data_IF_861267481513
#
_entry.id   IF_861267481513
#
_cell.length_a   1.000
_cell.length_b   1.000
_cell.length_c   1.000
_cell.angle_alpha   90.00
_cell.angle_beta   90.00
_cell.angle_gamma   90.00
#
_symmetry.space_group_name_H-M   'P 1'
#
loop_
_entity.id
_entity.type
_entity.pdbx_description
1 polymer ?
#
# COMPACT_ATOMS: atom_id res chain seq x y z
N UNK A 1 -12.79 18.54 -6.90
CA UNK A 1 -12.19 18.55 -5.58
C UNK A 1 -10.86 18.22 -5.85
N UNK A 2 -10.01 18.64 -4.91
CA UNK A 2 -8.51 18.96 -4.40
C UNK A 2 -7.92 17.56 -4.67
N UNK A 3 -6.90 16.65 -5.16
CA UNK A 3 -6.67 16.11 -4.81
C UNK A 3 -5.58 15.72 -3.34
N UNK A 4 -6.66 15.20 -2.23
CA UNK A 4 -6.25 15.10 -1.15
C UNK A 4 -5.11 14.48 -0.78
N UNK A 5 -4.06 13.97 -1.63
CA UNK A 5 -2.64 13.45 -1.62
C UNK A 5 -2.36 14.22 -2.29
N UNK A 6 -0.78 14.82 -1.66
CA UNK A 6 -0.10 16.08 -2.68
C UNK A 6 0.96 15.07 -3.41
N UNK A 7 1.21 14.26 -2.96
CA UNK A 7 2.12 13.37 -3.91
C UNK A 7 1.55 12.42 -5.07
N UNK A 8 2.20 12.11 -6.16
CA UNK A 8 1.18 10.99 -7.12
C UNK A 8 1.93 9.93 -6.82
N UNK A 9 1.60 9.02 -5.96
CA UNK A 9 1.90 7.82 -5.17
C UNK A 9 0.47 6.98 -6.19
N UNK A 10 1.44 5.75 -6.58
CA UNK A 10 0.68 5.01 -7.15
C UNK A 10 0.58 3.72 -5.97
N UNK A 11 -0.99 3.41 -5.47
CA UNK A 11 -1.49 2.56 -4.84
C UNK A 11 -1.26 1.13 -5.82
N UNK A 12 -0.71 0.21 -5.27
CA UNK A 12 -1.04 -1.57 -5.76
C UNK A 12 -0.96 -2.13 -4.79
N UNK A 13 -2.17 -2.95 -4.81
CA UNK A 13 -2.46 -4.41 -4.06
C UNK A 13 -1.70 -5.37 -4.58
N UNK A 14 -1.42 -6.55 -3.65
CA UNK A 14 -1.11 -7.83 -4.25
C UNK A 14 -1.06 -8.26 -3.21
N UNK A 15 -1.82 -10.01 -3.69
CA UNK A 15 -1.91 -11.11 -2.98
C UNK A 15 -1.13 -12.38 -3.23
N UNK A 16 -0.27 -12.05 -4.36
CA UNK A 16 0.67 -13.12 -4.56
C UNK A 16 1.89 -12.51 -4.74
N UNK A 17 2.99 -13.44 -4.21
CA UNK A 17 4.56 -12.91 -4.50
C UNK A 17 4.52 -13.09 -6.37
N UNK A 18 3.79 -13.94 -7.10
CA UNK A 18 4.17 -13.76 -8.58
C UNK A 18 3.96 -12.94 -9.35
N UNK A 19 3.06 -11.69 -8.78
CA UNK A 19 2.07 -10.77 -9.34
C UNK A 19 3.12 -9.67 -8.61
N UNK A 20 3.36 -9.26 -7.64
CA UNK A 20 4.07 -8.95 -7.18
C UNK A 20 5.43 -8.59 -7.42
N UNK A 21 6.47 -10.04 -7.63
CA UNK A 21 7.84 -9.61 -8.13
C UNK A 21 7.82 -9.38 -10.14
N UNK A 22 6.17 -9.48 -10.64
CA UNK A 22 6.04 -9.62 -11.61
C UNK A 22 6.18 -8.26 -12.10
N UNK A 23 5.00 -7.33 -11.20
CA UNK A 23 5.22 -6.23 -11.43
C UNK A 23 6.64 -5.43 -11.30
N UNK A 24 7.24 -5.74 -10.31
CA UNK A 24 8.70 -5.46 -9.76
C UNK A 24 9.50 -5.22 -10.75
N UNK A 25 9.30 -6.43 -11.97
CA UNK A 25 10.54 -6.65 -12.99
C UNK A 25 9.79 -5.60 -14.52
N UNK A 26 8.44 -5.30 -14.66
CA UNK A 26 7.61 -4.62 -15.30
C UNK A 26 8.35 -2.90 -14.55
N UNK A 27 8.17 -2.46 -14.00
CA UNK A 27 9.34 -1.32 -13.14
C UNK A 27 10.03 -1.16 -13.43
N UNK A 28 11.31 -2.20 -13.45
CA UNK A 28 12.98 -2.12 -13.46
C UNK A 28 12.90 -1.99 -11.93
N UNK A 29 12.37 -2.12 -11.13
CA UNK A 29 12.91 -2.33 -9.61
C UNK A 29 14.02 -2.97 -9.31
N UNK A 30 15.07 -2.29 -8.52
CA UNK A 30 16.52 -3.41 -8.37
C UNK A 30 16.23 -3.47 -7.25
N UNK A 31 16.54 -4.82 -6.79
CA UNK A 31 16.57 -4.95 -5.55
C UNK A 31 14.92 -5.28 -4.88
N UNK A 32 14.05 -5.79 -5.41
CA UNK A 32 12.86 -6.07 -4.87
C UNK A 32 13.13 -7.09 -3.49
N UNK A 33 12.71 -6.45 -2.39
CA UNK A 33 12.53 -7.48 -0.94
C UNK A 33 11.51 -8.36 -1.19
N UNK A 34 11.72 -9.40 -0.41
CA UNK A 34 10.24 -10.71 -0.25
C UNK A 34 9.14 -9.94 -0.03
N UNK A 35 8.30 -10.94 -0.79
CA UNK A 35 6.77 -10.29 -0.70
C UNK A 35 5.92 -9.78 0.34
N UNK A 36 6.05 -10.63 1.71
CA UNK A 36 5.63 -10.26 2.45
C UNK A 36 6.77 -10.80 3.82
N UNK A 37 7.64 -10.05 4.77
CA UNK A 37 8.38 -10.51 5.54
C UNK A 37 7.73 -11.73 6.57
N UNK A 38 9.38 -12.41 7.29
CA UNK A 38 8.32 -13.61 8.05
C UNK A 38 7.72 -13.49 9.16
N UNK A 39 7.42 -12.57 9.69
CA UNK A 39 7.18 -12.11 10.79
C UNK A 39 6.02 -11.10 10.81
N UNK A 40 5.75 -10.41 9.33
CA UNK A 40 4.16 -9.98 9.00
C UNK A 40 3.19 -10.92 8.49
N UNK A 41 1.97 -10.37 8.51
CA UNK A 41 0.68 -11.03 7.27
C UNK A 41 0.90 -9.92 6.16
N UNK A 42 1.19 -8.68 6.04
CA UNK A 42 1.23 -7.31 5.07
C UNK A 42 2.50 -6.57 5.48
N UNK A 43 2.80 -6.19 4.29
CA UNK A 43 3.80 -5.14 3.93
C UNK A 43 3.76 -3.66 2.85
N UNK A 44 3.88 -3.10 3.65
CA UNK A 44 3.72 -2.01 2.30
C UNK A 44 5.66 -1.65 1.93
N UNK A 45 5.56 -2.07 0.29
CA UNK A 45 6.90 -1.50 -0.40
C UNK A 45 6.58 -0.11 -0.95
N UNK A 46 7.66 0.76 -0.68
CA UNK A 46 8.31 1.62 -1.40
C UNK A 46 9.14 1.73 -2.63
N UNK A 47 8.57 2.35 -3.77
CA UNK A 47 9.70 2.46 -4.46
C UNK A 47 9.31 3.22 -5.30
N UNK A 48 10.64 4.41 -5.55
CA UNK A 48 11.03 5.56 -6.49
C UNK A 48 11.51 5.06 -8.00
N UNK A 49 10.18 5.99 -9.01
CA UNK A 49 10.87 5.12 -10.43
C UNK A 49 11.75 6.74 -10.62
N UNK A 50 13.40 6.58 -10.68
CA UNK A 50 13.94 8.04 -10.99
C UNK A 50 13.83 7.94 -12.53
N UNK A 51 13.30 7.58 -13.30
CA UNK A 51 12.78 8.06 -14.83
C UNK A 51 12.02 8.47 -15.14
N UNK A 52 10.79 8.38 -14.06
CA UNK A 52 9.38 8.80 -14.30
C UNK A 52 9.09 9.55 -12.97
N UNK A 53 9.62 9.74 -12.18
CA UNK A 53 9.57 10.50 -10.74
C UNK A 53 8.35 10.27 -10.18
N UNK A 54 7.99 8.67 -10.46
CA UNK A 54 6.85 8.47 -10.16
C UNK A 54 7.22 7.47 -8.49
N UNK A 55 6.45 7.67 -7.66
CA UNK A 55 6.58 6.50 -6.13
C UNK A 55 5.13 5.78 -5.87
N UNK A 56 5.42 4.54 -5.72
CA UNK A 56 4.60 3.14 -5.79
C UNK A 56 5.18 2.81 -4.28
N UNK A 57 3.38 2.77 -4.10
CA UNK A 57 3.20 2.37 -2.58
C UNK A 57 2.39 1.04 -3.06
N UNK A 58 3.20 -0.13 -2.39
CA UNK A 58 2.53 -1.68 -2.97
C UNK A 58 2.64 -2.89 -2.02
N UNK A 59 1.72 -2.54 -1.71
CA UNK A 59 0.94 -2.91 -0.25
C UNK A 59 0.80 -4.92 -0.58
N UNK A 60 1.58 -6.05 0.01
CA UNK A 60 1.56 -7.11 0.01
C UNK A 60 1.04 -8.09 0.77
N UNK A 61 -0.01 -8.95 1.01
CA UNK A 61 -0.94 -9.29 1.71
C UNK A 61 -0.49 -10.71 1.75
N UNK A 62 -0.45 -11.64 2.53
CA UNK A 62 0.08 -13.15 2.65
C UNK A 62 -1.58 -13.80 2.81
N UNK A 63 -2.33 -14.32 2.08
CA UNK A 63 -3.49 -14.54 1.92
C UNK A 63 -3.34 -16.14 2.79
N UNK A 64 -1.79 -16.71 2.63
CA UNK A 64 -1.53 -18.34 3.26
C UNK A 64 -1.78 -18.28 4.63
N UNK A 65 -1.02 -16.94 5.12
CA UNK A 65 -0.49 -16.44 6.52
C UNK A 65 -1.87 -15.67 7.21
N UNK A 66 -3.17 -15.34 6.61
CA UNK A 66 -3.87 -15.13 6.87
C UNK A 66 -5.24 -15.74 6.69
N UNK A 67 -4.68 -17.02 6.65
CA UNK A 67 -6.00 -18.43 6.81
C UNK A 67 -6.49 -18.46 7.70
N UNK A 68 -7.85 -18.74 7.81
CA UNK A 68 -8.97 -18.74 8.70
C UNK A 68 -9.47 -17.08 9.46
N UNK A 69 -8.97 -16.04 9.01
CA UNK A 69 -9.10 -14.58 9.06
C UNK A 69 -10.50 -14.42 8.21
N UNK A 70 -11.41 -13.77 9.32
CA UNK A 70 -12.63 -12.97 8.14
C UNK A 70 -12.64 -12.18 7.48
N UNK A 71 -13.42 -11.66 6.61
CA UNK A 71 -13.37 -10.65 6.37
C UNK A 71 -12.91 -9.05 6.87
N UNK A 72 -13.60 -8.98 8.03
CA UNK A 72 -12.81 -8.26 8.81
C UNK A 72 -11.88 -7.97 9.05
N UNK A 73 -10.90 -9.28 9.62
CA UNK A 73 -9.62 -9.19 9.94
C UNK A 73 -8.54 -8.71 8.93
N UNK A 74 -9.41 -9.10 7.79
CA UNK A 74 -8.66 -8.83 6.57
C UNK A 74 -8.25 -7.18 6.25
N UNK A 75 -9.52 -6.95 6.16
CA UNK A 75 -9.82 -5.26 5.97
C UNK A 75 -8.65 -4.79 7.27
N UNK A 76 -8.91 -5.19 8.22
CA UNK A 76 -8.09 -4.32 9.41
C UNK A 76 -6.44 -4.15 8.88
N UNK A 77 -6.01 -5.27 8.69
CA UNK A 77 -4.69 -4.88 8.28
C UNK A 77 -4.48 -4.42 6.82
N UNK A 78 -5.53 -4.34 5.75
CA UNK A 78 -5.12 -2.98 5.12
C UNK A 78 -5.00 -2.01 5.31
N UNK A 79 -6.15 -1.63 6.34
CA UNK A 79 -6.49 -0.61 6.78
C UNK A 79 -4.85 0.01 8.03
N UNK A 80 -4.12 -0.92 8.18
CA UNK A 80 -2.88 -0.71 9.45
C UNK A 80 -1.86 -0.16 7.94
N UNK A 81 -1.71 -1.15 6.80
CA UNK A 81 -0.60 -0.62 5.82
C UNK A 81 -1.19 0.82 5.05
N UNK A 82 -2.32 0.96 5.38
CA UNK A 82 -2.86 2.11 4.84
C UNK A 82 -1.94 3.31 5.68
N UNK A 83 -2.53 3.17 6.68
CA UNK A 83 -1.74 4.16 8.28
C UNK A 83 -0.45 4.58 7.23
N UNK A 84 0.51 3.42 7.34
CA UNK A 84 1.60 3.10 7.07
C UNK A 84 2.45 4.40 5.97
N UNK A 85 1.42 4.26 4.52
CA UNK A 85 1.42 4.56 3.39
C UNK A 85 1.06 6.56 3.82
N UNK A 86 0.31 6.67 4.34
CA UNK A 86 -0.24 7.97 5.12
C UNK A 86 0.91 8.66 5.44
N UNK A 87 1.38 7.74 6.67
CA UNK A 87 2.67 8.38 7.31
C UNK A 87 3.78 8.52 6.68
N UNK A 88 4.06 7.35 5.90
CA UNK A 88 5.48 7.81 4.62
C UNK A 88 5.08 9.03 3.66
N UNK A 89 3.52 8.88 3.59
CA UNK A 89 3.27 11.03 2.46
C UNK A 89 3.82 11.71 3.25
N UNK A 90 3.90 12.02 4.78
CA UNK A 90 3.75 12.94 5.94
C UNK A 90 5.13 13.18 5.48
N UNK A 91 6.16 12.28 6.00
CA UNK A 91 7.59 12.05 6.24
C UNK A 91 8.11 12.99 4.56
N UNK A 92 7.53 12.28 3.72
CA UNK A 92 8.14 12.67 2.44
C UNK A 92 8.07 14.44 2.28
N UNK A 93 6.53 14.43 2.46
CA UNK A 93 6.50 16.45 1.79
C UNK A 93 6.94 16.82 2.96
N UNK A 94 7.41 16.68 4.02
CA UNK A 94 8.13 17.15 5.71
C UNK A 94 6.66 17.61 6.25
N UNK A 95 5.33 17.33 6.41
CA UNK A 95 4.45 17.71 6.96
C UNK A 95 4.45 16.84 8.28
N UNK A 96 4.31 17.57 9.55
CA UNK A 96 4.64 17.29 10.71
C UNK A 96 3.48 17.21 11.78
N UNK A 97 2.21 18.51 11.18
CA UNK A 97 1.18 18.65 12.02
C UNK A 97 -0.31 18.65 11.17
N UNK A 98 -0.32 17.36 10.55
CA UNK A 98 -1.56 17.25 9.40
C UNK A 98 -2.44 17.80 10.33
N UNK A 99 -3.82 18.22 9.60
CA UNK A 99 -5.04 18.64 10.26
C UNK A 99 -6.04 17.24 10.50
N UNK A 100 -6.57 17.13 11.75
CA UNK A 100 -7.67 16.23 11.89
C UNK A 100 -7.92 15.21 10.68
N UNK A 101 -9.00 16.06 9.94
CA UNK A 101 -9.64 15.77 8.84
C UNK A 101 -9.17 15.64 7.68
N UNK A 102 -7.83 16.39 7.54
CA UNK A 102 -7.14 15.85 6.64
C UNK A 102 -6.57 14.70 6.53
N UNK A 103 -5.88 13.99 7.67
CA UNK A 103 -5.85 12.54 8.32
C UNK A 103 -6.67 11.74 7.87
N UNK A 104 -7.76 11.90 8.59
CA UNK A 104 -8.95 11.15 8.40
C UNK A 104 -9.42 10.70 7.10
N UNK A 105 -9.74 11.61 6.07
CA UNK A 105 -9.47 11.43 4.98
C UNK A 105 -8.50 10.96 3.85
N UNK A 106 -7.35 11.08 4.29
CA UNK A 106 -6.22 10.69 3.65
C UNK A 106 -6.38 9.00 3.85
N UNK A 107 -6.37 8.35 4.86
CA UNK A 107 -6.42 6.94 5.43
C UNK A 107 -7.73 6.65 5.01
N UNK A 108 -8.83 7.12 5.23
CA UNK A 108 -9.63 6.36 4.60
C UNK A 108 -9.76 6.16 2.84
N UNK A 109 -9.37 7.32 2.32
CA UNK A 109 -9.08 7.37 0.41
C UNK A 109 -8.38 6.12 0.29
N UNK A 110 -7.16 5.70 0.96
CA UNK A 110 -5.84 5.01 0.72
C UNK A 110 -6.68 3.45 1.20
N UNK A 111 -6.93 3.48 2.25
CA UNK A 111 -7.65 2.17 2.51
C UNK A 111 -8.92 1.51 1.68
N UNK A 112 -9.67 2.86 1.29
CA UNK A 112 -10.63 2.44 0.31
C UNK A 112 -10.32 1.45 -0.85
N UNK A 113 -9.26 2.12 -1.71
CA UNK A 113 -8.69 1.88 -3.09
C UNK A 113 -7.83 0.73 -2.68
N UNK A 114 -7.66 0.15 -1.50
CA UNK A 114 -6.61 -1.20 -0.88
C UNK A 114 -7.99 -2.04 -1.06
N UNK A 115 -8.91 -1.85 -0.29
CA UNK A 115 -9.91 -2.84 -0.30
C UNK A 115 -10.31 -3.25 -1.25
N UNK A 116 -10.69 -2.06 -2.44
CA UNK A 116 -11.23 -2.33 -3.71
C UNK A 116 -10.58 -3.05 -4.55
N UNK A 117 -9.13 -3.03 -4.22
CA UNK A 117 -8.40 -3.66 -5.13
C UNK A 117 -8.19 -5.12 -4.90
N UNK A 118 -8.23 -5.66 -3.31
CA UNK A 118 -8.05 -6.79 -2.84
C UNK A 118 -9.77 -7.42 -3.38
N UNK A 119 -10.48 -6.74 -3.04
CA UNK A 119 -11.97 -7.48 -3.84
C UNK A 119 -12.16 -7.95 -5.31
N UNK A 120 -11.07 -6.92 -6.11
CA UNK A 120 -11.02 -7.44 -7.23
C UNK A 120 -10.34 -8.81 -8.02
N UNK A 121 -9.03 -8.88 -6.69
CA UNK A 121 -8.14 -9.50 -7.17
C UNK A 121 -8.76 -11.26 -6.29
N UNK A 122 -9.59 -11.10 -5.55
CA UNK A 122 -10.42 -12.52 -4.94
C UNK A 122 -11.44 -12.79 -5.10
N UNK A 123 -12.13 -11.91 -5.93
CA UNK A 123 -13.70 -12.24 -6.48
C UNK A 123 -13.66 -13.30 -7.63
#
# INVERSE_FOLDING_TARGET
MRPLMPMPIHLALFVSADAYFRECRRLKINGADAFVPNDSNACCHYFENDTTGMTYAMVCVDLKKMEGKDGIGIASTIIHESVHIYQECLSYIGEKNPGDEFEAYSIQHIAEQLLRAYVELTS
#
